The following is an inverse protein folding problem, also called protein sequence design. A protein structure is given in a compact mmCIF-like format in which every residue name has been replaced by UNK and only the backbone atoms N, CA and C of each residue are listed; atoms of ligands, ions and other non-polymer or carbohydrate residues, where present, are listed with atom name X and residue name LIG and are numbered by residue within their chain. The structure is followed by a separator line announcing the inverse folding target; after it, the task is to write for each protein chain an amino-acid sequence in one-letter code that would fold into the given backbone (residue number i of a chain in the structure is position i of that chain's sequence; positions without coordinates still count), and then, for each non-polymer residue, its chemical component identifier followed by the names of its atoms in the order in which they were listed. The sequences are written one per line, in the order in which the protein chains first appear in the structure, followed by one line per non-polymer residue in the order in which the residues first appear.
data_IF_469356648998
#
_entry.id   IF_469356648998
#
_cell.length_a   1.000
_cell.length_b   1.000
_cell.length_c   1.000
_cell.angle_alpha   90.00
_cell.angle_beta   90.00
_cell.angle_gamma   90.00
#
_symmetry.space_group_name_H-M   'P 1'
#
loop_
_entity.id
_entity.type
_entity.pdbx_description
1 polymer ?
#
# COMPACT_ATOMS: atom_id res chain seq x y z
N UNK A 1 -7.88 10.52 2.92
CA UNK A 1 -7.41 9.58 1.44
C UNK A 1 -6.26 8.77 2.79
N UNK A 2 -5.42 10.03 3.71
CA UNK A 2 -4.02 9.56 3.75
C UNK A 2 -4.32 9.00 5.45
N UNK A 3 -5.08 8.24 5.64
CA UNK A 3 -5.41 7.40 7.16
C UNK A 3 -4.82 6.04 6.18
N UNK A 4 -5.67 5.82 4.88
CA UNK A 4 -5.64 4.61 4.26
C UNK A 4 -4.52 4.19 3.60
N UNK A 5 -3.72 5.39 3.34
CA UNK A 5 -2.07 5.14 3.24
C UNK A 5 -0.96 4.74 4.11
N UNK A 6 -1.51 5.79 5.36
CA UNK A 6 -0.67 5.27 6.11
C UNK A 6 -1.22 3.80 7.42
N UNK A 7 -2.18 3.40 6.82
CA UNK A 7 -2.24 1.95 7.00
C UNK A 7 -1.54 0.66 6.13
N UNK A 8 -1.48 0.81 4.83
CA UNK A 8 -1.31 0.58 4.06
C UNK A 8 0.31 0.23 4.27
N UNK A 9 1.26 1.33 4.88
CA UNK A 9 2.23 1.23 5.01
C UNK A 9 3.01 0.61 6.08
N UNK A 10 1.58 0.61 7.34
CA UNK A 10 2.25 -0.32 8.39
C UNK A 10 1.96 -1.59 8.22
N UNK A 11 1.41 -1.83 7.12
CA UNK A 11 1.36 -3.73 6.82
C UNK A 11 1.94 -3.72 6.00
N UNK A 12 3.21 -3.09 5.02
CA UNK A 12 3.56 -3.05 3.99
C UNK A 12 5.19 -3.17 4.89
N UNK A 13 4.97 -2.83 6.13
CA UNK A 13 6.48 -3.10 7.09
C UNK A 13 6.35 -4.50 7.89
N UNK A 14 5.37 -4.53 7.93
CA UNK A 14 4.79 -5.93 9.22
C UNK A 14 4.53 -7.01 8.66
N UNK A 15 4.02 -7.26 7.24
CA UNK A 15 3.52 -8.47 7.24
C UNK A 15 3.92 -8.49 5.25
N UNK A 16 4.07 -9.95 5.43
CA UNK A 16 4.34 -10.95 4.08
C UNK A 16 3.28 -11.32 3.29
N UNK A 17 2.25 -10.21 3.51
CA UNK A 17 0.64 -10.70 2.72
C UNK A 17 0.78 -10.35 1.37
N UNK A 18 0.30 -10.41 0.75
CA UNK A 18 0.24 -9.72 -0.95
C UNK A 18 -0.60 -8.91 -1.09
N UNK A 19 0.08 -7.91 -2.11
CA UNK A 19 -0.62 -6.58 -2.31
C UNK A 19 -2.09 -6.06 -2.27
N UNK A 20 -2.98 -7.00 -2.52
CA UNK A 20 -4.11 -7.50 -2.70
C UNK A 20 -4.77 -7.05 -1.45
N UNK A 21 -4.13 -8.10 -0.62
CA UNK A 21 -4.80 -8.62 0.53
C UNK A 21 -4.87 -7.12 1.34
N UNK A 22 -3.35 -6.72 1.36
CA UNK A 22 -2.58 -5.05 2.46
C UNK A 22 -3.84 -3.97 1.35
N UNK A 23 -4.30 -4.33 0.46
CA UNK A 23 -5.24 -3.15 -0.52
C UNK A 23 -6.85 -3.33 0.24
N UNK A 24 -7.34 -4.64 0.30
CA UNK A 24 -8.51 -4.52 1.48
C UNK A 24 -7.99 -4.46 2.83
N UNK A 25 -7.25 -4.75 3.28
CA UNK A 25 -7.06 -4.62 4.87
C UNK A 25 -7.02 -2.91 5.23
N UNK A 26 -6.32 -2.63 4.30
CA UNK A 26 -6.35 -0.64 4.31
C UNK A 26 -7.72 -0.06 3.88
N UNK A 27 -8.22 -0.40 2.88
CA UNK A 27 -9.75 0.08 3.25
C UNK A 27 -9.87 0.32 1.44
N UNK A 28 -8.61 -0.42 0.89
CA UNK A 28 -8.90 -0.16 -0.81
C UNK A 28 -9.96 -1.22 -1.33
N UNK A 29 -10.55 -0.62 -2.52
CA UNK A 29 -11.36 -1.51 -3.00
C UNK A 29 -10.24 -2.13 -4.12
N UNK A 30 -9.02 -2.18 -4.69
CA UNK A 30 -8.56 -3.18 -5.31
C UNK A 30 -7.27 -2.76 -5.03
N UNK A 31 -6.30 -3.78 -5.09
CA UNK A 31 -4.63 -3.51 -5.57
C UNK A 31 -4.75 -2.46 -6.53
N UNK A 32 -5.18 -1.94 -7.90
CA UNK A 32 -4.87 -1.18 -8.69
C UNK A 32 -5.59 0.10 -8.34
N UNK A 33 -6.29 0.39 -7.13
CA UNK A 33 -6.57 1.78 -6.74
C UNK A 33 -5.53 2.00 -5.43
N UNK A 34 -5.30 0.83 -5.00
CA UNK A 34 -4.05 1.52 -3.72
C UNK A 34 -3.00 1.91 -4.52
N UNK A 35 -2.45 1.38 -5.65
CA UNK A 35 -1.27 1.71 -6.35
C UNK A 35 -1.37 2.76 -7.07
N UNK A 36 -2.58 3.32 -8.13
CA UNK A 36 -2.72 4.66 -8.53
C UNK A 36 -2.92 5.47 -7.15
N UNK A 37 -3.16 5.20 -6.07
CA UNK A 37 -3.17 6.53 -5.10
C UNK A 37 -1.59 6.42 -4.19
N UNK A 38 -0.89 5.47 -4.67
CA UNK A 38 0.44 5.49 -3.71
C UNK A 38 1.47 6.21 -4.79
N UNK A 39 1.48 6.44 -6.28
CA UNK A 39 1.96 7.10 -7.12
C UNK A 39 1.42 8.08 -7.07
N UNK A 40 -0.06 8.71 -7.30
CA UNK A 40 -0.28 10.55 -6.82
C UNK A 40 0.36 10.83 -5.89
N UNK A 41 0.16 9.95 -4.44
CA UNK A 41 0.32 11.05 -3.00
C UNK A 41 2.37 10.73 -2.94
N UNK A 42 2.90 9.80 -3.00
CA UNK A 42 3.95 9.09 -2.68
C UNK A 42 4.87 9.07 -3.96
N UNK A 43 4.80 9.27 -5.07
CA UNK A 43 5.36 9.31 -6.30
C UNK A 43 6.04 7.44 -6.55
N UNK A 44 5.49 6.77 -5.87
CA UNK A 44 6.16 5.51 -6.00
C UNK A 44 5.28 4.36 -5.47
N UNK A 45 4.89 3.26 -6.11
CA UNK A 45 4.18 2.20 -5.91
C UNK A 45 3.96 1.11 -4.35
N UNK A 46 3.25 0.83 -4.02
CA UNK A 46 3.72 -0.45 -2.71
C UNK A 46 4.45 -1.16 -3.00
N UNK A 47 4.98 -1.92 -3.96
CA UNK A 47 5.78 -2.69 -4.59
C UNK A 47 7.55 -2.40 -4.26
N UNK A 48 7.60 -0.95 -4.99
CA UNK A 48 8.87 -0.23 -4.23
C UNK A 48 9.25 0.03 -3.45
N UNK A 49 8.06 0.77 -2.56
CA UNK A 49 7.77 1.03 -1.40
C UNK A 49 8.23 -0.47 -0.61
N UNK A 50 7.99 -1.47 -0.77
CA UNK A 50 8.00 -2.94 0.32
C UNK A 50 9.55 -3.32 -0.21
N UNK A 51 10.48 -2.99 -1.02
CA UNK A 51 11.87 -3.30 -1.20
C UNK A 51 12.35 -2.36 -0.93
N UNK A 52 11.88 -1.02 -0.22
CA UNK A 52 12.74 -0.06 0.32
C UNK A 52 12.67 0.00 2.04
N UNK A 53 11.80 -1.16 2.39
CA UNK A 53 11.30 -0.98 3.95
C UNK A 53 11.49 -2.72 4.86
N UNK A 54 12.39 -2.84 3.12
CA UNK A 54 12.18 -4.35 3.78
C UNK A 54 14.17 -4.87 4.25
#
# INVERSE_FOLDING_TARGET
MDRRISRARSYLRSNNSGLSEIALSSGFSSHAHMTSVFQNRLGITPSVLRGRIQ
#
